data_IF_562896666697
#
_entry.id   IF_562896666697
#
_cell.length_a   1.000
_cell.length_b   1.000
_cell.length_c   1.000
_cell.angle_alpha   90.00
_cell.angle_beta   90.00
_cell.angle_gamma   90.00
#
_symmetry.space_group_name_H-M   'P 1'
#
loop_
_entity.id
_entity.type
_entity.pdbx_description
1 polymer ?
2 polymer ?
3 polymer ?
4 non-polymer ?
5 water ?
#
# COMPACT_ATOMS: atom_id res chain seq x y z
N UNK A 1 -5.41 5.46 -7.96
CA UNK A 1 -5.33 4.29 -8.89
C UNK A 1 -5.81 4.75 -10.26
N UNK A 2 -4.95 4.68 -11.26
CA UNK A 2 -5.33 5.06 -12.63
C UNK A 2 -5.81 3.82 -13.38
N UNK A 3 -6.97 3.94 -14.03
CA UNK A 3 -7.46 2.88 -14.91
C UNK A 3 -7.98 1.69 -14.16
N UNK A 4 -8.40 1.95 -12.90
CA UNK A 4 -9.02 0.91 -12.08
C UNK A 4 -10.54 1.05 -12.07
N UNK A 5 -11.19 0.36 -11.14
CA UNK A 5 -12.65 0.44 -10.95
C UNK A 5 -12.93 0.75 -9.48
N UNK A 6 -14.16 1.13 -9.16
CA UNK A 6 -14.55 1.35 -7.77
C UNK A 6 -14.77 0.02 -7.08
N UNK A 7 -14.05 -0.22 -5.98
CA UNK A 7 -14.18 -1.50 -5.27
C UNK A 7 -15.61 -1.64 -4.72
N UNK A 8 -16.12 -2.86 -4.67
CA UNK A 8 -17.30 -3.15 -3.84
C UNK A 8 -17.09 -2.66 -2.41
N UNK A 9 -18.05 -1.91 -1.90
CA UNK A 9 -17.99 -1.38 -0.54
C UNK A 9 -17.57 -2.45 0.46
N UNK A 10 -16.46 -2.14 1.13
CA UNK A 10 -15.97 -2.88 2.29
C UNK A 10 -15.46 -4.24 1.90
N UNK A 11 -15.30 -4.45 0.59
CA UNK A 11 -14.42 -5.48 0.15
C UNK A 11 -13.08 -4.77 0.42
N UNK A 12 -11.98 -5.50 0.49
CA UNK A 12 -10.72 -4.96 0.98
C UNK A 12 -10.80 -4.45 2.44
N UNK A 13 -11.28 -5.28 3.38
CA UNK A 13 -11.40 -4.86 4.78
C UNK A 13 -10.08 -4.51 5.45
N UNK A 14 -8.98 -4.99 4.87
CA UNK A 14 -7.66 -4.71 5.47
C UNK A 14 -7.12 -3.34 5.09
N UNK A 15 -7.78 -2.68 4.13
CA UNK A 15 -7.32 -1.38 3.65
C UNK A 15 -7.57 -0.31 4.71
N UNK A 16 -6.58 0.53 4.99
CA UNK A 16 -6.78 1.71 5.84
C UNK A 16 -6.40 3.00 5.12
N UNK A 17 -7.00 4.09 5.57
CA UNK A 17 -6.61 5.44 5.14
C UNK A 17 -5.84 6.08 6.31
N UNK A 18 -4.66 6.62 6.03
CA UNK A 18 -3.90 7.38 7.00
C UNK A 18 -4.30 8.83 6.80
N UNK A 19 -4.68 9.51 7.89
CA UNK A 19 -5.27 10.84 7.77
C UNK A 19 -4.54 11.82 8.69
N UNK A 20 -4.11 12.96 8.13
CA UNK A 20 -3.57 14.05 8.93
C UNK A 20 -4.26 15.35 8.51
N UNK A 21 -5.54 15.47 8.85
CA UNK A 21 -6.33 16.59 8.36
C UNK A 21 -7.03 16.20 7.07
N UNK A 22 -6.42 15.30 6.32
CA UNK A 22 -6.99 14.74 5.10
C UNK A 22 -6.24 13.48 4.77
N UNK A 23 -6.85 12.64 3.93
CA UNK A 23 -6.17 11.43 3.46
C UNK A 23 -4.86 11.81 2.81
N UNK A 24 -3.80 11.06 3.12
CA UNK A 24 -2.55 11.27 2.43
C UNK A 24 -1.84 9.99 1.96
N UNK A 25 -2.16 8.86 2.56
CA UNK A 25 -1.49 7.61 2.22
C UNK A 25 -2.40 6.47 2.64
N UNK A 26 -2.17 5.30 2.06
CA UNK A 26 -2.89 4.12 2.47
C UNK A 26 -2.03 3.29 3.42
N UNK A 27 -2.55 2.15 3.83
CA UNK A 27 -1.82 1.19 4.63
C UNK A 27 -2.66 -0.08 4.73
N UNK A 28 -2.12 -1.08 5.40
CA UNK A 28 -2.77 -2.39 5.53
C UNK A 28 -2.77 -2.85 6.97
N UNK A 29 -3.87 -3.46 7.40
CA UNK A 29 -4.01 -3.91 8.78
C UNK A 29 -3.50 -5.33 8.85
N UNK A 30 -2.40 -5.55 9.57
CA UNK A 30 -1.83 -6.89 9.64
C UNK A 30 -2.00 -7.66 10.96
N UNK A 31 -2.32 -6.95 12.04
CA UNK A 31 -2.99 -7.58 13.19
C UNK A 31 -3.82 -6.48 13.87
N UNK A 32 -4.60 -6.84 14.88
CA UNK A 32 -5.56 -5.87 15.45
C UNK A 32 -4.96 -4.52 15.88
N UNK A 33 -3.66 -4.45 16.15
CA UNK A 33 -3.12 -3.11 16.39
C UNK A 33 -1.85 -2.67 15.70
N UNK A 34 -1.62 -3.23 14.52
CA UNK A 34 -0.48 -2.85 13.70
C UNK A 34 -0.87 -2.71 12.23
N UNK A 35 -0.53 -1.54 11.69
CA UNK A 35 -0.72 -1.22 10.26
C UNK A 35 0.64 -1.05 9.60
N UNK A 36 0.81 -1.65 8.44
CA UNK A 36 2.03 -1.48 7.67
C UNK A 36 1.75 -0.55 6.50
N UNK A 37 2.69 0.36 6.29
CA UNK A 37 2.60 1.36 5.22
C UNK A 37 4.02 1.60 4.64
N UNK A 38 4.21 2.77 4.03
CA UNK A 38 5.46 3.19 3.40
C UNK A 38 6.21 4.21 4.27
N UNK A 39 7.51 3.99 4.43
CA UNK A 39 8.34 4.91 5.17
C UNK A 39 8.33 6.33 4.62
N UNK A 40 8.22 6.51 3.30
CA UNK A 40 8.09 7.88 2.78
C UNK A 40 6.75 8.58 3.14
N UNK A 41 5.79 7.84 3.67
CA UNK A 41 4.52 8.42 4.14
C UNK A 41 4.61 8.98 5.55
N UNK A 42 5.78 8.79 6.19
CA UNK A 42 5.99 9.26 7.55
C UNK A 42 5.47 10.67 7.78
N UNK A 43 4.71 10.83 8.85
CA UNK A 43 4.13 12.12 9.20
C UNK A 43 4.09 12.29 10.70
N UNK B 1 4.41 14.48 13.39
CA UNK B 1 4.65 13.07 13.76
C UNK B 1 3.31 12.43 14.18
N UNK B 2 2.22 12.84 13.51
CA UNK B 2 0.87 12.59 13.99
C UNK B 2 0.01 11.98 12.88
N UNK B 3 -0.61 10.84 13.18
CA UNK B 3 -1.35 10.07 12.16
C UNK B 3 -2.63 9.47 12.79
N UNK B 4 -3.78 9.75 12.20
CA UNK B 4 -5.00 9.02 12.56
C UNK B 4 -5.28 7.96 11.50
N UNK B 5 -5.41 6.72 11.93
CA UNK B 5 -5.67 5.60 11.04
C UNK B 5 -7.20 5.36 10.93
N UNK B 6 -7.73 5.33 9.72
CA UNK B 6 -9.17 5.20 9.56
C UNK B 6 -9.52 3.86 8.94
N UNK B 7 -10.11 3.01 9.76
CA UNK B 7 -10.47 1.65 9.33
C UNK B 7 -11.97 1.57 8.98
N UNK B 8 -12.29 0.61 8.12
CA UNK B 8 -13.69 0.38 7.74
C UNK B 8 -14.23 1.39 6.76
N UNK B 9 -13.34 2.08 6.04
CA UNK B 9 -13.77 3.12 5.10
C UNK B 9 -14.09 2.56 3.73
N UNK B 10 -14.96 3.26 3.04
CA UNK B 10 -15.11 3.13 1.60
C UNK B 10 -15.20 4.53 0.99
N UNK B 11 -16.17 5.32 1.46
CA UNK B 11 -16.31 6.71 1.04
C UNK B 11 -15.59 7.57 2.07
N UNK B 12 -14.36 7.98 1.77
CA UNK B 12 -13.59 8.69 2.80
C UNK B 12 -14.16 10.07 3.14
N UNK B 13 -15.12 10.52 2.35
CA UNK B 13 -15.67 11.85 2.49
C UNK B 13 -16.97 11.88 3.28
N UNK B 14 -17.55 10.71 3.54
CA UNK B 14 -18.79 10.63 4.28
C UNK B 14 -18.70 9.66 5.46
N UNK B 15 -19.07 10.13 6.64
CA UNK B 15 -19.12 9.24 7.80
C UNK B 15 -20.32 8.29 7.66
N UNK B 16 -20.02 7.04 7.33
CA UNK B 16 -20.97 6.03 6.85
C UNK B 16 -21.55 5.18 7.97
N UNK B 17 -20.80 5.08 9.06
CA UNK B 17 -21.24 4.32 10.21
C UNK B 17 -20.22 3.29 10.67
N UNK B 18 -19.61 2.60 9.71
CA UNK B 18 -18.77 1.42 9.96
C UNK B 18 -17.31 1.72 10.37
N UNK B 19 -16.95 3.00 10.34
CA UNK B 19 -15.56 3.41 10.43
C UNK B 19 -15.08 3.38 11.86
N UNK B 20 -13.80 3.09 12.03
CA UNK B 20 -13.13 3.18 13.34
C UNK B 20 -11.93 4.05 13.11
N UNK B 21 -11.89 5.21 13.75
CA UNK B 21 -10.74 6.09 13.62
C UNK B 21 -9.89 5.91 14.87
N UNK B 22 -8.68 5.41 14.71
CA UNK B 22 -7.80 5.16 15.85
C UNK B 22 -6.46 5.85 15.61
N UNK B 23 -6.00 6.64 16.59
CA UNK B 23 -4.75 7.38 16.38
C UNK B 23 -3.56 6.43 16.45
N UNK B 24 -2.47 6.81 15.80
CA UNK B 24 -1.23 6.05 15.89
C UNK B 24 -0.57 6.33 17.24
N UNK B 25 -0.17 5.27 17.92
CA UNK B 25 0.55 5.41 19.18
C UNK B 25 2.05 5.41 18.90
N UNK B 26 2.49 4.49 18.06
CA UNK B 26 3.91 4.37 17.71
C UNK B 26 4.07 4.30 16.20
N UNK B 27 4.99 5.10 15.66
CA UNK B 27 5.32 5.12 14.22
C UNK B 27 6.80 4.72 14.00
N UNK B 28 7.03 3.56 13.38
CA UNK B 28 8.38 2.97 13.31
C UNK B 28 8.79 2.70 11.86
N UNK B 29 9.73 3.54 11.40
CA UNK B 29 10.22 3.49 10.01
C UNK B 29 11.39 2.51 9.92
N UNK B 30 11.56 1.85 8.78
CA UNK B 30 12.59 0.81 8.70
C UNK B 30 13.96 1.45 8.95
N UNK B 31 14.85 0.77 9.71
CA UNK B 31 16.06 1.51 10.12
C UNK B 31 16.97 1.83 8.92
N UNK B 32 16.80 1.06 7.84
CA UNK B 32 17.62 1.24 6.64
C UNK B 32 16.90 1.92 5.51
N UNK B 33 15.74 2.54 5.81
CA UNK B 33 15.09 3.30 4.76
C UNK B 33 16.07 4.33 4.15
N UNK B 34 16.09 4.41 2.84
CA UNK B 34 16.97 5.32 2.12
C UNK B 34 16.09 6.21 1.28
N UNK B 35 16.03 7.48 1.64
CA UNK B 35 15.10 8.36 0.97
C UNK B 35 15.47 8.74 -0.45
N UNK B 36 16.67 8.34 -0.85
CA UNK B 36 17.24 8.74 -2.12
C UNK B 36 16.90 7.63 -3.09
N UNK B 37 17.14 6.41 -2.67
CA UNK B 37 16.89 5.28 -3.51
C UNK B 37 15.48 4.72 -3.27
N UNK B 38 14.89 5.12 -2.15
CA UNK B 38 13.58 4.61 -1.70
C UNK B 38 13.67 3.13 -1.32
N UNK B 39 14.90 2.67 -1.10
CA UNK B 39 15.13 1.30 -0.62
C UNK B 39 14.63 1.16 0.82
N UNK B 40 13.96 0.04 1.12
CA UNK B 40 13.36 -0.20 2.44
C UNK B 40 12.22 0.76 2.78
N UNK B 41 11.35 1.00 1.80
CA UNK B 41 10.23 1.92 1.98
C UNK B 41 9.11 1.21 2.73
N UNK B 42 9.23 1.14 4.05
CA UNK B 42 8.27 0.38 4.83
C UNK B 42 8.27 0.92 6.26
N UNK B 43 7.10 0.88 6.88
CA UNK B 43 6.89 1.56 8.14
C UNK B 43 5.73 0.86 8.84
N UNK B 44 5.91 0.64 10.13
CA UNK B 44 4.89 0.03 10.99
C UNK B 44 4.25 1.10 11.88
N UNK B 45 2.93 1.03 12.04
CA UNK B 45 2.21 1.95 12.92
C UNK B 45 1.50 1.12 13.99
N UNK B 46 1.71 1.48 15.25
CA UNK B 46 0.97 0.84 16.34
C UNK B 46 -0.24 1.68 16.68
N UNK B 47 -1.42 1.07 16.73
CA UNK B 47 -2.65 1.79 17.04
C UNK B 47 -2.75 2.03 18.54
N UNK B 48 -3.27 3.19 18.92
CA UNK B 48 -3.51 3.55 20.33
C UNK B 48 -4.42 2.56 21.09
N UNK B 49 -5.39 2.01 20.36
CA UNK B 49 -6.24 0.92 20.86
C UNK B 49 -6.27 -0.08 19.72
N UNK B 50 -6.54 -1.35 20.04
CA UNK B 50 -6.80 -2.38 19.03
C UNK B 50 -7.97 -2.03 18.13
N UNK B 51 -7.84 -2.35 16.84
CA UNK B 51 -9.01 -2.39 15.97
C UNK B 51 -9.90 -3.56 16.35
N UNK B 52 -11.21 -3.34 16.19
CA UNK B 52 -12.19 -4.39 16.37
C UNK B 52 -12.44 -5.02 15.01
N UNK B 53 -12.18 -6.31 14.94
CA UNK B 53 -12.27 -7.05 13.71
C UNK B 53 -13.68 -7.59 13.54
N UNK B 54 -14.22 -7.50 12.33
CA UNK B 54 -15.64 -7.76 12.03
C UNK B 54 -15.84 -7.82 10.51
N UNK B 55 -17.07 -7.65 10.04
CA UNK B 55 -17.33 -7.69 8.60
C UNK B 55 -16.51 -6.64 7.87
N UNK B 56 -16.48 -5.43 8.42
CA UNK B 56 -15.89 -4.27 7.74
C UNK B 56 -14.37 -4.13 7.91
N UNK B 57 -13.76 -4.91 8.80
CA UNK B 57 -12.37 -4.71 9.22
C UNK B 57 -11.70 -6.05 9.51
N UNK B 58 -10.57 -6.30 8.86
CA UNK B 58 -9.96 -7.60 8.85
C UNK B 58 -8.48 -7.46 8.51
N UNK B 59 -7.65 -8.37 9.01
CA UNK B 59 -6.22 -8.35 8.76
C UNK B 59 -5.93 -9.01 7.40
N UNK B 60 -4.73 -8.82 6.90
CA UNK B 60 -4.30 -9.51 5.68
C UNK B 60 -3.01 -10.27 6.01
N UNK B 61 -2.90 -11.51 5.56
CA UNK B 61 -1.73 -12.34 5.89
C UNK B 61 -0.44 -11.75 5.27
N UNK B 62 0.64 -11.88 6.02
CA UNK B 62 1.99 -11.64 5.49
C UNK B 62 2.37 -12.79 4.55
N UNK B 63 3.27 -12.52 3.58
CA UNK B 63 3.58 -13.58 2.62
C UNK B 63 4.28 -14.79 3.25
N UNK B 64 3.88 -15.97 2.79
CA UNK B 64 4.48 -17.24 3.19
C UNK B 64 5.75 -17.50 2.35
N UNK B 65 5.83 -16.82 1.19
CA UNK B 65 7.00 -16.83 0.33
C UNK B 65 6.88 -15.64 -0.65
N UNK B 66 7.94 -15.36 -1.40
CA UNK B 66 7.83 -14.33 -2.44
C UNK B 66 7.03 -14.91 -3.60
N UNK B 67 6.49 -14.04 -4.44
CA UNK B 67 5.49 -14.44 -5.43
C UNK B 67 6.17 -14.67 -6.77
N UNK B 68 5.73 -15.68 -7.51
CA UNK B 68 6.18 -15.90 -8.90
C UNK B 68 5.86 -14.72 -9.83
N UNK B 69 6.71 -14.49 -10.83
CA UNK B 69 6.36 -13.49 -11.84
C UNK B 69 5.08 -13.95 -12.52
N UNK B 70 4.21 -13.01 -12.84
CA UNK B 70 2.96 -13.34 -13.49
C UNK B 70 1.79 -13.50 -12.54
N UNK B 71 2.06 -13.55 -11.24
CA UNK B 71 1.01 -13.53 -10.24
C UNK B 71 0.15 -12.29 -10.38
N UNK B 72 -1.16 -12.51 -10.40
CA UNK B 72 -2.13 -11.42 -10.46
C UNK B 72 -2.36 -10.93 -9.03
N UNK B 73 -2.46 -9.62 -8.86
CA UNK B 73 -2.58 -9.04 -7.54
C UNK B 73 -3.64 -7.97 -7.60
N UNK B 74 -4.03 -7.48 -6.42
CA UNK B 74 -5.04 -6.46 -6.32
C UNK B 74 -4.48 -5.31 -5.51
N UNK B 75 -4.52 -4.11 -6.09
CA UNK B 75 -3.90 -2.90 -5.56
C UNK B 75 -5.08 -1.93 -5.36
N UNK B 76 -5.14 -1.27 -4.22
CA UNK B 76 -6.29 -0.44 -3.88
C UNK B 76 -5.82 0.88 -3.25
N UNK B 77 -6.60 1.93 -3.41
CA UNK B 77 -6.31 3.18 -2.73
C UNK B 77 -7.22 4.32 -3.14
N UNK B 78 -7.03 5.45 -2.46
CA UNK B 78 -7.77 6.67 -2.80
C UNK B 78 -6.86 7.69 -3.46
N UNK B 79 -5.80 7.19 -4.10
CA UNK B 79 -4.88 8.06 -4.83
C UNK B 79 -5.45 8.68 -6.09
N UNK B 80 -4.66 9.54 -6.70
CA UNK B 80 -5.05 10.22 -7.94
C UNK B 80 -5.48 9.23 -9.02
N UNK B 81 -6.56 9.56 -9.74
CA UNK B 81 -7.08 8.65 -10.77
C UNK B 81 -6.83 9.13 -12.20
N UNK B 82 -6.19 10.28 -12.35
CA UNK B 82 -5.85 10.80 -13.66
C UNK B 82 -4.33 10.92 -13.80
N UNK C 1 -3.94 9.78 -16.77
CA UNK C 1 -2.59 10.04 -17.34
C UNK C 1 -2.19 11.51 -17.18
N UNK C 2 -3.18 12.38 -17.14
CA UNK C 2 -2.94 13.82 -17.06
C UNK C 2 -4.01 14.48 -16.20
N UNK C 3 -3.59 15.42 -15.35
CA UNK C 3 -4.53 16.14 -14.52
C UNK C 3 -4.54 15.63 -13.09
N UNK C 4 -5.63 15.90 -12.38
CA UNK C 4 -5.77 15.45 -11.00
C UNK C 4 -7.24 15.19 -10.67
N UNK C 5 -7.49 14.04 -10.06
CA UNK C 5 -8.81 13.65 -9.62
C UNK C 5 -8.67 12.64 -8.49
N UNK C 6 -9.02 13.06 -7.29
CA UNK C 6 -8.86 12.24 -6.10
C UNK C 6 -10.25 11.75 -5.63
N UNK C 7 -10.47 10.43 -5.65
CA UNK C 7 -11.82 9.89 -5.48
C UNK C 7 -12.29 9.90 -4.02
N UNK C 8 -13.61 9.91 -3.85
CA UNK C 8 -14.21 9.66 -2.54
C UNK C 8 -14.25 8.15 -2.29
N UNK C 9 -14.57 7.36 -3.32
CA UNK C 9 -14.73 5.91 -3.14
C UNK C 9 -13.43 5.14 -3.43
N UNK C 10 -13.19 4.07 -2.67
CA UNK C 10 -11.96 3.29 -2.82
C UNK C 10 -11.88 2.68 -4.23
N UNK C 11 -10.69 2.74 -4.81
CA UNK C 11 -10.44 2.18 -6.13
C UNK C 11 -9.59 0.90 -6.06
N UNK C 12 -9.79 0.06 -7.08
CA UNK C 12 -9.18 -1.26 -7.15
C UNK C 12 -8.54 -1.44 -8.53
N UNK C 13 -7.55 -2.33 -8.60
CA UNK C 13 -6.86 -2.62 -9.86
C UNK C 13 -6.21 -4.00 -9.78
N UNK C 14 -6.49 -4.84 -10.76
CA UNK C 14 -5.81 -6.11 -10.91
C UNK C 14 -4.58 -5.88 -11.80
N UNK C 15 -3.44 -6.41 -11.36
CA UNK C 15 -2.19 -6.19 -12.08
C UNK C 15 -1.27 -7.31 -11.74
N UNK C 16 -0.41 -7.74 -12.69
CA UNK C 16 0.48 -8.90 -12.50
C UNK C 16 1.88 -8.47 -12.02
N UNK C 17 2.52 -9.35 -11.26
CA UNK C 17 3.91 -9.13 -10.87
C UNK C 17 4.74 -9.29 -12.14
N UNK C 18 5.51 -8.24 -12.44
CA UNK C 18 6.46 -8.23 -13.56
C UNK C 18 7.74 -8.95 -13.14
N UNK C 19 8.36 -9.65 -14.08
CA UNK C 19 9.64 -10.31 -13.82
C UNK C 19 10.74 -9.28 -13.63
N UNK C 20 11.66 -9.61 -12.73
CA UNK C 20 12.86 -8.83 -12.43
C UNK C 20 13.43 -8.08 -13.64
N UNK C 21 13.51 -8.80 -14.75
CA UNK C 21 14.05 -8.27 -16.00
C UNK C 21 13.25 -7.06 -16.47
N UNK C 22 11.99 -7.28 -16.83
CA UNK C 22 11.10 -6.20 -17.27
C UNK C 22 11.02 -5.05 -16.24
N UNK C 23 11.31 -5.35 -14.99
CA UNK C 23 11.28 -4.30 -13.99
C UNK C 23 12.58 -3.49 -14.08
N UNK C 24 13.69 -4.21 -14.24
CA UNK C 24 15.01 -3.57 -14.25
C UNK C 24 15.31 -2.84 -15.56
N UNK C 25 14.81 -3.38 -16.68
CA UNK C 25 14.89 -2.69 -17.98
C UNK C 25 14.23 -1.34 -17.83
N UNK C 26 13.08 -1.31 -17.15
CA UNK C 26 12.33 -0.07 -17.05
C UNK C 26 13.07 0.98 -16.25
N UNK C 27 13.77 0.58 -15.18
CA UNK C 27 14.48 1.56 -14.33
C UNK C 27 15.97 1.17 -14.12
N UNK C 28 16.78 1.26 -15.18
CA UNK C 28 18.17 0.77 -15.13
C UNK C 28 18.94 1.32 -13.91
N UNK C 29 19.48 0.41 -13.11
CA UNK C 29 20.29 0.78 -11.97
C UNK C 29 19.51 1.25 -10.75
N UNK C 30 18.18 1.17 -10.74
CA UNK C 30 17.39 1.74 -9.65
C UNK C 30 16.57 0.74 -8.85
N UNK C 31 16.48 -0.48 -9.36
CA UNK C 31 15.70 -1.54 -8.72
C UNK C 31 16.58 -2.41 -7.82
N UNK C 32 16.32 -2.36 -6.52
CA UNK C 32 17.12 -3.12 -5.59
C UNK C 32 16.41 -4.46 -5.34
N UNK C 33 17.05 -5.30 -4.52
CA UNK C 33 16.49 -6.61 -4.21
C UNK C 33 15.23 -6.50 -3.33
N UNK C 34 14.96 -5.31 -2.81
CA UNK C 34 13.81 -5.08 -1.96
C UNK C 34 12.66 -4.49 -2.74
N UNK C 35 12.71 -4.59 -4.06
CA UNK C 35 11.71 -3.96 -4.92
C UNK C 35 11.17 -4.94 -5.95
N UNK C 36 9.86 -4.85 -6.26
CA UNK C 36 9.28 -5.57 -7.39
C UNK C 36 8.42 -4.62 -8.19
N UNK C 37 8.30 -4.87 -9.51
CA UNK C 37 7.37 -4.12 -10.34
C UNK C 37 6.07 -4.89 -10.52
N UNK C 38 4.96 -4.15 -10.51
CA UNK C 38 3.64 -4.75 -10.69
C UNK C 38 2.81 -3.78 -11.53
N UNK C 39 2.29 -4.27 -12.65
CA UNK C 39 1.51 -3.38 -13.50
C UNK C 39 1.61 -3.71 -14.97
N UNK C 40 1.69 -2.68 -15.81
CA UNK C 40 1.51 -2.80 -17.25
C UNK C 40 2.49 -1.84 -17.96
N UNK C 41 3.25 -2.36 -18.92
CA UNK C 41 4.21 -1.55 -19.65
C UNK C 41 3.54 -0.70 -20.72
N UNK C 42 2.32 -1.04 -21.10
CA UNK C 42 1.57 -0.25 -22.06
C UNK C 42 1.10 1.06 -21.42
N UNK C 43 1.22 1.14 -20.10
CA UNK C 43 0.70 2.29 -19.39
C UNK C 43 -0.79 2.19 -19.15
N UNK C 44 -1.40 3.27 -18.66
CA UNK C 44 -2.84 3.32 -18.50
C UNK C 44 -3.36 2.88 -17.14
N UNK C 45 -2.75 1.83 -16.57
CA UNK C 45 -3.21 1.26 -15.30
C UNK C 45 -2.04 1.31 -14.32
N UNK C 46 -2.22 1.99 -13.19
CA UNK C 46 -1.09 2.13 -12.25
C UNK C 46 -1.58 2.70 -10.93
N UNK C 47 -0.76 2.57 -9.90
CA UNK C 47 -1.01 3.33 -8.67
C UNK C 47 -0.42 4.72 -8.86
N UNK C 48 -0.84 5.67 -8.02
CA UNK C 48 -0.46 7.07 -8.17
C UNK C 48 -0.35 7.75 -6.80
N UNK C 49 -0.11 9.07 -6.82
CA UNK C 49 0.01 9.83 -5.57
C UNK C 49 -1.23 9.65 -4.71
N UNK C 50 -1.02 9.31 -3.45
CA UNK C 50 -2.15 9.11 -2.54
C UNK C 50 -2.42 7.65 -2.31
N UNK C 51 -1.98 6.82 -3.24
CA UNK C 51 -2.02 5.38 -3.08
C UNK C 51 -0.87 4.86 -2.20
N UNK C 52 0.24 5.61 -2.15
CA UNK C 52 1.43 5.18 -1.40
C UNK C 52 1.09 4.60 0.00
N UNK C 53 1.75 3.49 0.34
CA UNK C 53 1.53 2.87 1.64
C UNK C 53 0.53 1.74 1.57
N UNK C 54 -0.33 1.80 0.58
CA UNK C 54 -1.43 0.83 0.48
C UNK C 54 -0.97 -0.54 0.04
N UNK C 55 -1.91 -1.50 -0.04
CA UNK C 55 -1.63 -2.92 -0.25
C UNK C 55 -1.54 -3.35 -1.71
N UNK C 56 -0.69 -4.34 -1.96
CA UNK C 56 -0.68 -5.12 -3.19
C UNK C 56 -0.83 -6.57 -2.75
N UNK C 57 -2.05 -7.10 -2.84
CA UNK C 57 -2.31 -8.43 -2.32
C UNK C 57 -2.46 -9.46 -3.43
N UNK C 58 -1.75 -10.58 -3.31
CA UNK C 58 -1.70 -11.59 -4.38
C UNK C 58 -1.91 -12.92 -3.68
N UNK C 59 -2.92 -13.66 -4.13
CA UNK C 59 -3.25 -14.95 -3.54
C UNK C 59 -3.36 -14.85 -2.01
N UNK C 60 -4.00 -13.77 -1.54
CA UNK C 60 -4.31 -13.62 -0.12
C UNK C 60 -3.15 -13.18 0.74
N UNK C 61 -2.04 -12.84 0.09
CA UNK C 61 -0.85 -12.44 0.83
C UNK C 61 -0.42 -11.05 0.45
N UNK C 62 -0.07 -10.24 1.44
CA UNK C 62 0.48 -8.92 1.18
C UNK C 62 1.91 -9.03 0.63
N UNK C 63 2.06 -8.91 -0.69
CA UNK C 63 3.38 -8.99 -1.35
C UNK C 63 4.05 -7.64 -1.65
N UNK C 64 3.26 -6.57 -1.68
CA UNK C 64 3.82 -5.28 -1.98
C UNK C 64 3.23 -4.14 -1.18
N UNK C 65 4.00 -3.06 -1.06
CA UNK C 65 3.51 -1.78 -0.56
C UNK C 65 3.71 -0.73 -1.66
N UNK C 66 2.69 0.08 -1.91
CA UNK C 66 2.81 1.13 -2.93
C UNK C 66 3.96 2.07 -2.54
N UNK C 67 4.99 2.11 -3.38
CA UNK C 67 6.23 2.83 -3.07
C UNK C 67 6.54 3.98 -4.03
N UNK C 68 6.87 3.72 -5.29
CA UNK C 68 7.30 4.82 -6.17
C UNK C 68 7.16 4.52 -7.67
N UNK C 69 7.66 5.43 -8.50
CA UNK C 69 7.54 5.28 -9.95
C UNK C 69 7.94 6.55 -10.67
N UNK C 70 7.88 6.54 -12.01
CA UNK C 70 8.13 7.76 -12.77
C UNK C 70 6.76 8.25 -13.21
N UNK C 71 6.17 9.18 -12.46
CA UNK C 71 4.77 9.50 -12.66
C UNK C 71 3.86 8.30 -12.40
N UNK C 72 2.70 8.27 -13.06
CA UNK C 72 1.78 7.13 -12.94
C UNK C 72 1.29 6.80 -14.34
N UNK C 73 1.13 5.50 -14.58
CA UNK C 73 0.41 5.00 -15.74
C UNK C 73 1.05 5.34 -17.09
N UNK C 74 2.37 5.55 -17.08
CA UNK C 74 3.11 5.80 -18.33
C UNK C 74 3.60 4.50 -18.96
N UNK C 75 3.65 4.50 -20.29
CA UNK C 75 4.23 3.38 -21.04
C UNK C 75 5.64 3.08 -20.53
N UNK C 76 5.89 1.82 -20.22
CA UNK C 76 7.21 1.34 -19.82
C UNK C 76 7.71 1.98 -18.52
N UNK C 77 6.78 2.43 -17.70
CA UNK C 77 7.14 2.95 -16.40
C UNK C 77 6.20 2.37 -15.34
N UNK C 78 6.20 1.03 -15.17
CA UNK C 78 5.30 0.39 -14.19
C UNK C 78 5.63 0.79 -12.75
N UNK C 79 4.62 0.65 -11.88
CA UNK C 79 4.80 0.96 -10.47
C UNK C 79 5.85 0.07 -9.86
N UNK C 80 6.55 0.63 -8.87
CA UNK C 80 7.54 -0.09 -8.10
C UNK C 80 7.10 -0.14 -6.65
N UNK C 81 7.27 -1.31 -6.05
CA UNK C 81 6.60 -1.64 -4.81
C UNK C 81 7.58 -2.32 -3.87
N UNK C 82 7.45 -2.01 -2.59
CA UNK C 82 8.31 -2.62 -1.58
C UNK C 82 7.98 -4.10 -1.54
N UNK C 83 9.03 -4.92 -1.65
CA UNK C 83 8.89 -6.36 -1.64
C UNK C 83 8.71 -6.85 -0.21
N UNK C 84 7.45 -7.00 0.21
CA UNK C 84 7.15 -7.37 1.59
C UNK C 84 7.71 -8.72 2.07
N UNK C 85 7.96 -9.64 1.15
CA UNK C 85 8.36 -10.99 1.51
C UNK C 85 9.80 -11.03 2.08
N UNK C 86 10.53 -9.94 1.90
CA UNK C 86 11.87 -9.79 2.49
C UNK C 86 11.82 -9.33 3.95
N UNK C 87 10.64 -8.90 4.42
CA UNK C 87 10.59 -8.22 5.70
C UNK C 87 9.79 -8.89 6.80
N UNK C 88 9.40 -10.14 6.60
CA UNK C 88 8.53 -10.78 7.60
C UNK C 88 9.22 -10.85 8.96
N UNK C 89 10.54 -11.04 8.96
CA UNK C 89 11.29 -11.17 10.22
C UNK C 89 11.31 -9.84 10.96
N UNK C 90 11.64 -8.77 10.24
CA UNK C 90 11.68 -7.42 10.79
C UNK C 90 10.31 -7.06 11.35
N UNK C 91 9.25 -7.39 10.61
CA UNK C 91 7.91 -7.02 11.02
C UNK C 91 7.54 -7.70 12.33
N UNK C 92 7.75 -9.02 12.35
CA UNK C 92 7.47 -9.81 13.54
C UNK C 92 8.28 -9.35 14.74
N UNK C 93 9.58 -9.11 14.53
CA UNK C 93 10.47 -8.73 15.61
C UNK C 93 10.04 -7.42 16.21
N UNK C 94 9.65 -6.49 15.33
CA UNK C 94 9.24 -5.17 15.75
C UNK C 94 7.94 -5.24 16.54
N UNK C 95 7.02 -6.07 16.08
CA UNK C 95 5.74 -6.23 16.74
C UNK C 95 5.94 -6.89 18.11
N UNK C 96 6.85 -7.85 18.19
CA UNK C 96 7.16 -8.50 19.47
C UNK C 96 7.74 -7.53 20.51
N UNK C 97 8.56 -6.58 20.06
CA UNK C 97 9.28 -5.70 20.95
C UNK C 97 8.48 -4.50 21.42
N UNK C 98 7.33 -4.25 20.82
CA UNK C 98 6.75 -2.93 20.90
C UNK C 98 5.27 -2.91 21.27
#
# INVERSE_FOLDING_TARGET
>A
IVGGYTCAANSIPYQVSLNSGSHFCGGSLINSQWVVSAAHCYK
>B
SRIQVRLGEHNIDVLEGNEQFINAAKIITHPNFNGNTLDNDIMLIKLSSPATLNSRVATVSLPRSCAAAGTECLISGWGNTK
>C
SSGSSYPSLLQCLKAPVLSNSSCKSSYPGQITGNMICVGFLQGGKDSCQGDSGGPVVCNGQLQGIVSWGYGCAQKNKPGVYTKVCNYVNWIQQTIAAN
#
